data_IF_556753634126
#
_entry.id   IF_556753634126
#
_cell.length_a   1.000
_cell.length_b   1.000
_cell.length_c   1.000
_cell.angle_alpha   90.00
_cell.angle_beta   90.00
_cell.angle_gamma   90.00
#
_symmetry.space_group_name_H-M   'P 1'
#
loop_
_entity.id
_entity.type
_entity.pdbx_description
1 polymer ?
#
# COMPACT_ATOMS: atom_id res chain seq x y z
N UNK A 1 -8.17 -23.31 28.10
CA UNK A 1 -7.85 -22.06 28.24
C UNK A 1 -6.09 -22.54 27.11
N UNK A 2 -6.39 -22.35 25.14
CA UNK A 2 -5.39 -22.20 24.84
C UNK A 2 -4.08 -22.08 25.03
N UNK A 3 -3.09 -22.62 24.83
CA UNK A 3 -1.64 -22.38 24.82
C UNK A 3 -1.61 -21.15 23.97
N UNK A 4 -0.83 -20.43 24.26
CA UNK A 4 -0.06 -18.80 23.36
C UNK A 4 0.89 -19.20 22.76
N UNK A 5 0.82 -19.76 21.46
CA UNK A 5 1.58 -20.47 20.98
C UNK A 5 2.03 -19.26 20.08
N UNK A 6 3.64 -19.50 19.42
CA UNK A 6 3.75 -18.48 18.23
C UNK A 6 2.88 -18.73 17.26
N UNK A 7 2.35 -19.76 16.53
CA UNK A 7 1.58 -19.99 15.45
C UNK A 7 0.06 -19.09 15.48
N UNK A 8 0.01 -19.04 16.73
CA UNK A 8 -1.12 -18.33 16.86
C UNK A 8 -1.06 -16.79 17.12
N UNK A 9 0.02 -16.13 17.42
CA UNK A 9 0.31 -14.91 17.20
C UNK A 9 0.39 -14.51 15.18
N UNK A 10 0.96 -15.62 14.79
CA UNK A 10 1.32 -15.35 13.02
C UNK A 10 -0.25 -15.38 12.70
N UNK A 11 -1.07 -16.52 12.96
CA UNK A 11 -2.21 -16.53 12.46
C UNK A 11 -2.96 -15.13 12.69
N UNK A 12 -3.26 -14.67 13.99
CA UNK A 12 -3.78 -12.76 14.02
C UNK A 12 -3.36 -11.97 13.69
N UNK A 13 -1.61 -11.80 13.29
CA UNK A 13 -1.20 -11.34 11.83
C UNK A 13 -1.42 -11.35 10.79
N UNK A 14 -1.32 -12.56 10.32
CA UNK A 14 -2.51 -13.02 9.09
C UNK A 14 -3.48 -12.45 9.19
N UNK A 15 -4.54 -12.89 10.29
CA UNK A 15 -5.83 -12.26 9.67
C UNK A 15 -5.92 -10.81 9.77
N UNK A 16 -5.36 -9.77 10.42
CA UNK A 16 -5.47 -8.68 10.40
C UNK A 16 -5.09 -8.12 9.14
N UNK A 17 -3.76 -8.99 7.70
CA UNK A 17 -3.76 -8.48 6.68
C UNK A 17 -4.86 -8.56 5.70
N UNK A 18 -5.40 -9.74 5.73
CA UNK A 18 -6.64 -10.27 5.30
C UNK A 18 -7.50 -9.20 5.37
N UNK A 19 -7.97 -8.77 6.69
CA UNK A 19 -9.02 -7.68 6.87
C UNK A 19 -8.61 -6.25 5.95
N UNK A 20 -7.18 -5.82 6.22
CA UNK A 20 -6.88 -4.72 5.68
C UNK A 20 -7.34 -4.60 4.14
N UNK A 21 -6.85 -6.00 3.72
CA UNK A 21 -6.62 -5.84 2.41
C UNK A 21 -8.05 -5.48 1.66
N UNK A 22 -9.22 -5.79 2.45
CA UNK A 22 -10.38 -5.66 2.05
C UNK A 22 -10.63 -4.09 1.67
N UNK A 23 -9.96 -3.62 2.72
CA UNK A 23 -10.44 -1.81 2.49
C UNK A 23 -10.05 -1.11 1.35
N UNK A 24 -10.92 -0.22 0.55
CA UNK A 24 -10.75 0.40 -1.02
C UNK A 24 -9.55 1.33 -0.38
N UNK A 25 -8.76 1.25 -1.19
CA UNK A 25 -7.78 2.64 -1.77
C UNK A 25 -8.80 4.03 -2.04
N UNK A 26 -8.38 4.90 -1.21
CA UNK A 26 -8.37 6.06 -1.88
C UNK A 26 -7.33 6.37 -2.31
N UNK A 27 -7.60 7.04 -3.71
CA UNK A 27 -7.21 7.25 -4.97
C UNK A 27 -6.89 9.14 -4.80
N UNK A 28 -8.02 9.82 -4.01
CA UNK A 28 -7.92 11.40 -4.37
C UNK A 28 -6.60 12.02 -3.13
N UNK A 29 -6.46 10.61 -2.28
CA UNK A 29 -4.89 11.22 -1.12
C UNK A 29 -4.27 10.20 -0.95
N UNK A 30 -3.51 9.90 -1.65
CA UNK A 30 -2.03 8.66 -2.31
C UNK A 30 -1.27 8.39 -1.03
N UNK A 31 -0.86 9.58 -0.47
CA UNK A 31 0.00 9.32 0.82
C UNK A 31 -0.64 9.71 2.10
N UNK A 32 -2.15 9.37 2.13
CA UNK A 32 -2.76 9.73 3.77
C UNK A 32 -3.56 8.42 3.44
N UNK A 33 -3.59 7.17 2.79
CA UNK A 33 -4.55 6.10 2.63
C UNK A 33 -4.87 5.46 4.01
N UNK A 34 -6.28 5.14 4.26
CA UNK A 34 -6.37 4.58 5.69
C UNK A 34 -5.55 3.18 5.60
N UNK A 35 -5.95 2.40 4.40
CA UNK A 35 -5.60 0.98 4.03
C UNK A 35 -3.81 0.81 4.31
N UNK A 36 -3.19 1.93 3.93
CA UNK A 36 -1.95 1.89 4.44
C UNK A 36 -1.71 2.42 5.52
N UNK A 37 -2.13 3.08 6.55
CA UNK A 37 -1.80 3.52 7.82
C UNK A 37 -2.44 2.51 8.95
N UNK A 38 -3.31 1.52 8.56
CA UNK A 38 -3.88 0.52 8.99
C UNK A 38 -2.57 -0.75 8.87
N UNK A 39 -2.21 -0.79 8.02
CA UNK A 39 -1.02 -1.63 7.41
C UNK A 39 0.15 -1.34 8.33
N UNK A 40 0.75 -0.04 8.37
CA UNK A 40 1.98 0.52 9.17
C UNK A 40 1.16 0.10 10.59
N UNK A 41 0.55 0.62 11.06
CA UNK A 41 0.39 0.37 12.45
C UNK A 41 -0.03 -1.25 13.08
N UNK A 42 -0.60 -1.58 12.19
CA UNK A 42 -0.08 -3.46 12.39
C UNK A 42 1.14 -3.99 11.96
N UNK A 43 1.80 -3.81 11.13
CA UNK A 43 3.14 -4.11 11.33
C UNK A 43 4.20 -3.36 12.42
N UNK A 44 4.53 -2.20 12.77
CA UNK A 44 4.93 -1.63 13.78
C UNK A 44 4.41 -2.16 14.66
N UNK A 45 2.99 -2.19 15.21
CA UNK A 45 2.45 -2.65 16.83
C UNK A 45 2.76 -4.11 16.91
N UNK A 46 3.37 -5.02 15.75
CA UNK A 46 3.32 -6.40 16.28
C UNK A 46 5.00 -6.21 15.99
N UNK A 47 5.84 -5.55 15.35
CA UNK A 47 7.01 -5.81 15.72
C UNK A 47 7.85 -4.92 16.74
N UNK A 48 7.50 -3.84 17.37
CA UNK A 48 7.44 -3.60 18.77
C UNK A 48 7.36 -4.56 20.04
N UNK A 49 6.27 -5.18 19.82
CA UNK A 49 6.42 -6.51 20.83
C UNK A 49 6.73 -7.66 20.98
N UNK A 50 6.92 -7.78 19.77
CA UNK A 50 8.56 -9.46 19.53
C UNK A 50 9.48 -8.92 21.15
N UNK A 51 9.97 -7.58 21.79
CA UNK A 51 10.71 -7.98 22.56
C UNK A 51 10.27 -8.34 23.68
N UNK A 52 8.73 -8.20 24.13
CA UNK A 52 8.38 -8.21 25.28
C UNK A 52 8.40 -10.30 25.39
N UNK A 53 9.13 -10.13 26.77
CA UNK A 53 9.47 -11.54 27.53
C UNK A 53 8.59 -12.13 28.37
N UNK A 54 7.30 -10.92 29.10
CA UNK A 54 6.53 -11.22 30.37
C UNK A 54 5.35 -12.08 29.71
N UNK A 55 5.00 -13.37 30.17
CA UNK A 55 3.81 -13.90 29.78
C UNK A 55 2.13 -13.51 29.94
N UNK A 56 2.36 -12.72 31.43
CA UNK A 56 1.45 -11.97 31.86
C UNK A 56 0.92 -10.83 30.79
N UNK A 57 2.13 -10.06 30.12
CA UNK A 57 1.70 -9.02 29.34
C UNK A 57 1.44 -9.23 28.14
N UNK A 58 1.94 -10.23 27.79
CA UNK A 58 2.21 -10.76 26.21
C UNK A 58 0.85 -11.79 25.81
N UNK A 59 0.19 -12.16 27.01
CA UNK A 59 -1.42 -12.56 27.10
C UNK A 59 -2.62 -11.13 27.41
N UNK A 60 -2.09 -10.48 27.45
CA UNK A 60 -2.66 -8.70 27.42
C UNK A 60 -2.74 -8.39 26.16
N UNK A 61 -1.48 -8.21 25.40
CA UNK A 61 -1.54 -7.62 24.51
C UNK A 61 -2.33 -8.35 23.31
N UNK A 62 -2.28 -10.07 23.50
CA UNK A 62 -2.95 -10.92 22.70
C UNK A 62 -4.46 -10.18 22.65
N UNK A 63 -5.16 -10.76 23.73
CA UNK A 63 -6.20 -10.58 24.15
C UNK A 63 -6.90 -9.10 23.52
N UNK A 64 -6.10 -7.66 23.83
CA UNK A 64 -6.41 -6.48 23.39
C UNK A 64 -6.15 -6.24 21.44
N UNK A 65 -5.12 -7.21 20.93
CA UNK A 65 -5.32 -7.49 19.75
C UNK A 65 -6.18 -7.91 18.71
N UNK A 66 -7.00 -9.24 19.92
CA UNK A 66 -8.15 -9.79 19.50
C UNK A 66 -9.21 -9.10 19.35
N UNK A 67 -9.62 -7.64 20.17
CA UNK A 67 -10.72 -7.12 20.72
C UNK A 67 -10.43 -6.08 19.04
N UNK A 68 -9.39 -5.48 18.74
CA UNK A 68 -9.13 -4.72 17.88
C UNK A 68 -9.33 -5.61 16.45
N UNK A 69 -9.22 -6.61 16.28
CA UNK A 69 -9.36 -7.35 14.60
C UNK A 69 -10.78 -7.44 14.74
N UNK A 70 -12.22 -8.19 16.03
CA UNK A 70 -12.85 -8.31 15.75
C UNK A 70 -13.56 -6.72 15.38
N UNK A 71 -13.27 -5.46 15.80
CA UNK A 71 -14.17 -4.16 15.60
C UNK A 71 -13.31 -4.16 14.00
N UNK A 72 -12.57 -4.36 13.69
CA UNK A 72 -11.76 -3.84 12.63
C UNK A 72 -12.47 -4.64 11.54
N UNK A 73 -12.67 -6.63 11.71
CA UNK A 73 -13.77 -6.90 11.44
C UNK A 73 -14.85 -6.41 10.98
N UNK A 74 -15.72 -6.14 11.56
CA UNK A 74 -17.46 -5.28 12.17
C UNK A 74 -17.75 -4.19 11.62
N UNK A 75 -16.23 -3.15 11.17
CA UNK A 75 -16.00 -1.87 10.47
C UNK A 75 -16.13 -2.58 9.19
N UNK A 76 -15.25 -3.01 8.58
CA UNK A 76 -15.33 -3.51 7.34
C UNK A 76 -16.51 -4.12 6.50
N UNK A 77 -17.44 -5.22 7.46
CA UNK A 77 -18.10 -5.96 7.33
C UNK A 77 -19.54 -4.34 6.83
N UNK A 78 -19.48 -3.24 7.43
CA UNK A 78 -20.78 -2.28 7.52
C UNK A 78 -21.79 -2.43 8.64
N UNK A 79 -21.21 -3.66 9.86
CA UNK A 79 -22.55 -3.97 10.59
C UNK A 79 -23.04 -2.71 11.15
N UNK A 80 -22.46 -2.01 11.51
CA UNK A 80 -22.78 -0.36 12.33
C UNK A 80 -23.56 -0.09 11.02
N UNK A 81 -23.55 0.20 9.89
CA UNK A 81 -24.58 0.92 8.69
C UNK A 81 -26.08 -0.11 8.69
N UNK A 82 -26.11 -0.90 9.01
CA UNK A 82 -27.12 -2.12 8.93
C UNK A 82 -27.92 -2.08 10.32
N UNK A 83 -27.16 -2.08 11.43
CA UNK A 83 -27.41 -2.03 12.70
C UNK A 83 -28.14 -0.33 13.19
N UNK A 84 -27.65 0.87 12.88
CA UNK A 84 -28.08 1.85 13.15
C UNK A 84 -28.60 2.77 11.48
N UNK A 85 -29.54 2.20 10.85
CA UNK A 85 -30.22 2.99 9.37
C UNK A 85 -30.39 4.54 9.68
N UNK A 86 -29.78 5.03 8.65
CA UNK A 86 -29.50 6.43 9.05
C UNK A 86 -31.33 7.04 7.86
N UNK A 87 -31.90 7.94 8.54
CA UNK A 87 -32.62 8.55 7.94
C UNK A 87 -32.91 9.15 6.10
N UNK A 88 -33.40 8.62 5.39
CA UNK A 88 -32.86 9.37 3.96
C UNK A 88 -33.04 10.56 3.92
N UNK A 89 -33.98 11.38 4.76
CA UNK A 89 -33.66 12.87 5.27
C UNK A 89 -32.36 13.52 5.04
N UNK A 90 -31.40 12.34 5.73
CA UNK A 90 -30.20 13.09 5.91
C UNK A 90 -29.46 12.98 5.13
N UNK A 91 -29.23 12.27 4.39
CA UNK A 91 -29.33 12.34 3.19
C UNK A 91 -29.64 12.71 1.54
N UNK A 92 -30.95 13.89 1.97
CA UNK A 92 -31.56 14.43 0.50
C UNK A 92 -31.75 16.06 1.80
N UNK A 93 -30.88 17.10 1.75
CA UNK A 93 -30.93 18.21 2.48
C UNK A 93 -32.71 18.68 1.56
N UNK A 94 -33.63 19.65 2.54
CA UNK A 94 -34.64 19.99 1.42
C UNK A 94 -34.69 21.26 0.69
N UNK A 95 -33.11 22.10 0.55
CA UNK A 95 -32.97 22.85 -0.18
C UNK A 95 -32.09 21.99 -1.31
N UNK A 96 -31.68 21.33 -1.48
CA UNK A 96 -30.78 20.01 -2.64
C UNK A 96 -30.88 18.90 -1.92
N UNK A 97 -32.45 18.54 -2.94
CA UNK A 97 -32.04 16.68 -2.58
C UNK A 97 -31.20 15.66 -3.23
N UNK A 98 -30.66 16.65 -4.23
CA UNK A 98 -29.37 15.44 -5.08
C UNK A 98 -28.05 15.94 -4.87
N UNK A 99 -27.55 16.33 -3.53
CA UNK A 99 -26.57 17.22 -2.83
C UNK A 99 -25.43 16.27 -2.75
N UNK A 100 -25.59 15.32 -1.83
CA UNK A 100 -24.42 14.29 -1.74
C UNK A 100 -24.43 13.78 -2.73
N UNK A 101 -25.68 12.82 -3.65
CA UNK A 101 -25.12 11.93 -4.38
C UNK A 101 -24.68 12.69 -5.83
N UNK A 102 -24.67 13.94 -5.98
CA UNK A 102 -23.85 14.61 -7.15
C UNK A 102 -22.34 15.23 -6.77
N UNK A 103 -22.67 15.29 -5.47
CA UNK A 103 -20.67 15.16 -4.69
C UNK A 103 -20.07 14.04 -5.19
N UNK A 104 -20.48 12.87 -4.40
CA UNK A 104 -20.22 11.30 -4.80
C UNK A 104 -19.85 11.04 -5.74
N UNK A 105 -20.71 11.59 -7.21
CA UNK A 105 -20.27 11.32 -8.56
C UNK A 105 -19.11 11.85 -8.89
N UNK A 106 -19.34 13.25 -8.84
CA UNK A 106 -17.94 14.01 -8.67
C UNK A 106 -16.59 13.39 -8.21
N UNK A 107 -16.82 13.05 -6.74
CA UNK A 107 -15.34 12.78 -6.20
C UNK A 107 -14.90 11.03 -7.18
N UNK A 108 -16.39 10.05 -7.27
CA UNK A 108 -15.65 8.92 -8.08
C UNK A 108 -15.00 9.75 -9.50
N UNK A 109 -15.91 10.57 -10.33
CA UNK A 109 -15.35 10.65 -11.76
C UNK A 109 -13.73 11.17 -11.09
N UNK A 110 -13.46 12.38 -9.98
CA UNK A 110 -12.09 12.76 -10.01
C UNK A 110 -10.93 12.05 -9.61
N UNK A 111 -11.45 10.48 -9.08
CA UNK A 111 -10.51 9.38 -8.67
C UNK A 111 -10.35 8.71 -9.80
N UNK A 112 -11.11 8.62 -10.96
CA UNK A 112 -11.08 8.00 -12.00
C UNK A 112 -9.98 8.52 -12.90
N UNK A 113 -9.84 9.84 -12.99
CA UNK A 113 -9.52 10.59 -13.51
C UNK A 113 -7.94 10.42 -12.89
N UNK A 114 -7.69 10.75 -11.85
CA UNK A 114 -5.94 10.50 -11.09
C UNK A 114 -5.52 9.62 -11.18
N UNK A 115 -6.29 8.23 -11.42
CA UNK A 115 -5.71 7.07 -11.77
C UNK A 115 -5.48 6.61 -13.03
N UNK A 116 -6.14 7.45 -13.77
CA UNK A 116 -5.29 7.40 -15.21
C UNK A 116 -4.49 8.24 -15.54
N UNK A 117 -4.12 9.62 -14.75
CA UNK A 117 -3.05 10.13 -15.13
C UNK A 117 -1.65 9.48 -14.10
N UNK A 118 -1.99 8.34 -13.01
CA UNK A 118 -0.85 7.87 -12.48
C UNK A 118 -0.68 6.57 -12.95
N UNK A 119 -1.92 5.90 -14.00
CA UNK A 119 -1.10 4.53 -14.81
C UNK A 119 -0.35 5.07 -15.93
N UNK A 120 -0.12 6.59 -16.46
CA UNK A 120 0.53 6.79 -17.93
C UNK A 120 2.13 7.29 -17.44
N UNK A 121 2.63 5.99 -18.01
CA UNK A 121 4.56 6.52 -17.66
C UNK A 121 4.81 7.94 -18.04
N UNK A 122 5.69 8.36 -16.63
CA UNK A 122 5.84 10.06 -17.00
C UNK A 122 7.04 9.86 -18.34
N UNK A 123 6.74 10.82 -18.88
CA UNK A 123 7.13 11.32 -20.49
C UNK A 123 8.69 11.23 -19.94
N UNK A 124 9.47 11.87 -18.85
CA UNK A 124 10.67 10.86 -18.26
C UNK A 124 11.20 9.43 -18.36
N UNK A 125 9.70 8.57 -17.92
CA UNK A 125 10.34 7.13 -18.33
C UNK A 125 10.15 6.79 -19.43
N UNK A 126 9.46 7.29 -20.34
CA UNK A 126 9.01 7.10 -21.83
C UNK A 126 10.63 7.60 -22.56
N UNK A 127 10.90 8.66 -22.06
CA UNK A 127 12.18 9.31 -22.91
C UNK A 127 13.33 8.24 -22.06
N UNK A 128 14.08 8.33 -20.90
CA UNK A 128 14.52 7.09 -20.44
C UNK A 128 14.56 6.02 -21.08
N UNK A 129 12.85 5.22 -21.03
CA UNK A 129 12.79 4.26 -21.93
C UNK A 129 13.93 3.98 -23.43
N UNK A 130 13.29 4.92 -24.09
CA UNK A 130 13.99 5.02 -25.39
C UNK A 130 15.39 5.17 -24.93
N UNK A 131 16.16 5.98 -24.62
CA UNK A 131 17.72 6.07 -24.26
C UNK A 131 18.18 4.56 -24.43
N UNK A 132 17.22 3.76 -23.32
CA UNK A 132 17.96 2.57 -23.08
C UNK A 132 18.01 1.50 -24.24
N UNK A 133 17.04 1.83 -24.89
CA UNK A 133 17.19 0.35 -26.27
C UNK A 133 17.60 1.32 -27.03
N UNK A 134 18.05 2.62 -27.34
CA UNK A 134 18.94 3.01 -28.34
C UNK A 134 20.34 2.27 -27.97
N UNK A 135 20.88 2.41 -26.74
CA UNK A 135 22.30 2.14 -25.94
C UNK A 135 22.44 0.54 -26.36
N UNK A 136 20.94 0.02 -26.33
CA UNK A 136 21.18 -1.89 -25.88
C UNK A 136 21.29 -2.10 -27.36
N UNK A 137 20.69 -1.47 -28.55
CA UNK A 137 20.95 -1.81 -30.29
C UNK A 137 22.78 -1.44 -30.70
N UNK A 138 23.35 -1.30 -30.18
CA UNK A 138 24.62 -0.71 -30.69
C UNK A 138 25.79 -2.02 -29.97
N UNK A 139 25.17 -2.90 -29.40
CA UNK A 139 26.35 -4.22 -28.71
C UNK A 139 25.78 -5.34 -29.11
N UNK A 140 26.13 -6.03 -30.53
CA UNK A 140 25.92 -6.89 -30.95
C UNK A 140 26.76 -7.92 -29.82
N UNK A 141 25.51 -9.07 -29.56
CA UNK A 141 26.04 -10.20 -28.49
C UNK A 141 26.53 -11.31 -30.01
N UNK A 142 28.12 -11.07 -29.71
CA UNK A 142 28.68 -11.66 -30.53
C UNK A 142 28.95 -13.05 -28.95
N UNK A 143 28.25 -14.13 -30.25
CA UNK A 143 28.61 -15.77 -29.56
C UNK A 143 29.81 -15.91 -30.09
N UNK A 144 30.76 -16.04 -29.37
CA UNK A 144 32.26 -16.56 -29.67
C UNK A 144 32.79 -17.05 -27.98
N UNK A 145 32.68 -18.46 -28.54
CA UNK A 145 33.64 -19.44 -27.16
C UNK A 145 34.99 -19.17 -26.79
N UNK A 146 35.48 -19.74 -25.61
CA UNK A 146 36.26 -19.88 -25.66
C UNK A 146 37.50 -18.37 -24.64
N UNK A 147 37.89 -18.84 -23.26
CA UNK A 147 38.52 -18.35 -22.19
C UNK A 147 39.61 -17.82 -23.14
N UNK A 148 40.12 -16.66 -22.05
CA UNK A 148 41.34 -16.26 -21.58
C UNK A 148 40.72 -14.46 -21.24
N UNK A 149 41.06 -13.86 -19.96
CA UNK A 149 40.72 -13.03 -19.36
C UNK A 149 41.52 -11.60 -19.68
N UNK A 150 40.94 -11.15 -18.39
CA UNK A 150 41.66 -9.46 -18.05
C UNK A 150 41.51 -8.12 -19.03
N UNK A 151 41.72 -7.12 -18.00
CA UNK A 151 41.42 -5.72 -18.09
C UNK A 151 40.32 -4.66 -18.80
N UNK A 152 39.31 -4.06 -18.11
CA UNK A 152 39.52 -2.53 -17.71
C UNK A 152 38.17 -2.17 -19.11
N UNK A 153 36.77 -2.10 -18.52
CA UNK A 153 36.54 -0.52 -19.15
C UNK A 153 35.75 -0.05 -17.68
N UNK A 154 35.88 1.16 -17.72
CA UNK A 154 35.19 2.01 -16.07
C UNK A 154 34.44 2.68 -16.64
N UNK A 155 33.58 3.01 -18.03
CA UNK A 155 33.14 3.67 -18.26
C UNK A 155 31.69 3.49 -18.37
N UNK A 156 31.56 2.19 -17.92
CA UNK A 156 30.16 1.91 -17.42
C UNK A 156 29.16 2.01 -15.89
N UNK A 157 30.22 2.60 -15.05
CA UNK A 157 29.98 3.12 -13.49
C UNK A 157 29.32 4.48 -13.60
N UNK A 158 29.85 5.23 -14.82
CA UNK A 158 29.40 6.81 -14.26
C UNK A 158 27.64 6.92 -14.60
N UNK A 159 27.38 5.87 -15.74
CA UNK A 159 25.72 5.83 -15.40
C UNK A 159 24.82 6.10 -14.58
N UNK A 160 25.11 4.90 -14.22
CA UNK A 160 24.40 4.44 -12.62
C UNK A 160 24.04 5.01 -11.34
N UNK A 161 25.79 5.97 -11.41
CA UNK A 161 25.13 6.73 -9.60
C UNK A 161 24.30 8.19 -10.03
N UNK A 162 24.44 8.59 -11.30
CA UNK A 162 23.66 9.99 -11.25
C UNK A 162 22.22 9.83 -11.17
N UNK A 163 21.31 9.14 -11.22
CA UNK A 163 20.08 8.85 -11.31
C UNK A 163 18.78 8.15 -9.82
N UNK A 164 20.16 8.08 -8.76
CA UNK A 164 19.69 8.16 -7.20
C UNK A 164 19.32 9.36 -7.06
N UNK A 165 20.00 10.28 -7.00
CA UNK A 165 20.04 11.75 -6.12
C UNK A 165 18.90 12.68 -6.59
N UNK A 166 18.02 12.63 -7.20
CA UNK A 166 17.45 13.46 -7.58
C UNK A 166 15.47 13.00 -7.21
N UNK A 167 15.16 12.25 -5.80
CA UNK A 167 14.01 12.37 -5.92
C UNK A 167 14.01 12.10 -4.04
N UNK A 168 14.34 13.48 -3.49
CA UNK A 168 13.81 14.27 -1.82
C UNK A 168 12.36 14.98 -2.39
N UNK A 169 11.23 14.35 -2.13
CA UNK A 169 10.09 16.03 -1.85
C UNK A 169 10.11 15.94 -0.18
N UNK A 170 10.06 17.35 0.21
CA UNK A 170 9.66 18.24 1.09
C UNK A 170 8.49 18.14 1.53
#
# INVERSE_FOLDING_TARGET
>A
MSTLTRTNILLLYRSFLRVIERWPTDYLRPNRNLKHILHLRVTEGFRQNIAVKDADVLRALVLDAEIELDALKRLAENEFKEKYPLSDRIYRPAANPKYYSGLVAAIDKAAKLKQEEDSKPSLWKRLGACIINMYASSFPTGTVGDRIGFTLYPAFWIIRLNFTALSLPK
#
